data_IF_824682065471
#
_entry.id   IF_824682065471
#
_cell.length_a   1.000
_cell.length_b   1.000
_cell.length_c   1.000
_cell.angle_alpha   90.00
_cell.angle_beta   90.00
_cell.angle_gamma   90.00
#
_symmetry.space_group_name_H-M   'P 1'
#
loop_
_entity.id
_entity.type
_entity.pdbx_description
1 polymer ?
#
# COMPACT_ATOMS: atom_id res chain seq x y z
N UNK A 1 -14.45 -9.67 -14.70
CA UNK A 1 -14.74 -10.69 -14.56
C UNK A 1 -14.10 -11.26 -13.50
N UNK A 2 -13.07 -11.53 -14.01
CA UNK A 2 -12.11 -12.46 -13.12
C UNK A 2 -11.43 -11.92 -11.97
N UNK A 3 -11.65 -10.57 -11.14
CA UNK A 3 -10.91 -9.99 -10.12
C UNK A 3 -12.23 -9.97 -9.55
N UNK A 4 -13.03 -9.91 -9.42
CA UNK A 4 -14.65 -10.11 -8.56
C UNK A 4 -14.14 -11.59 -8.28
N UNK A 5 -14.10 -12.55 -8.70
CA UNK A 5 -14.40 -13.88 -8.53
C UNK A 5 -13.19 -14.35 -7.32
N UNK A 6 -11.86 -13.58 -7.81
CA UNK A 6 -10.83 -14.08 -6.71
C UNK A 6 -10.85 -13.40 -5.68
N UNK A 7 -11.53 -11.80 -5.73
CA UNK A 7 -11.73 -10.82 -4.74
C UNK A 7 -13.18 -10.43 -4.35
N UNK A 8 -13.62 -11.30 -3.62
CA UNK A 8 -15.15 -10.83 -3.41
C UNK A 8 -14.94 -9.27 -2.61
N UNK A 9 -15.72 -8.56 -3.06
CA UNK A 9 -15.52 -6.80 -2.23
C UNK A 9 -14.74 -6.36 -2.71
N UNK A 10 -13.85 -6.78 -4.11
CA UNK A 10 -13.09 -5.83 -4.46
C UNK A 10 -14.03 -4.27 -5.43
N UNK A 11 -13.04 -3.26 -5.34
CA UNK A 11 -14.06 -1.94 -5.96
C UNK A 11 -13.04 -2.09 -7.28
N UNK A 12 -14.17 -2.14 -8.49
CA UNK A 12 -13.34 -2.17 -9.35
C UNK A 12 -13.13 -0.27 -10.11
N UNK A 13 -12.81 -0.27 -10.96
CA UNK A 13 -12.43 1.35 -11.17
C UNK A 13 -13.44 2.41 -11.88
N UNK A 14 -14.66 1.80 -12.06
CA UNK A 14 -15.85 2.68 -12.13
C UNK A 14 -16.44 3.09 -10.69
N UNK A 15 -16.42 2.32 -9.62
CA UNK A 15 -16.86 2.26 -8.51
C UNK A 15 -15.96 3.30 -7.13
N UNK A 16 -14.67 3.61 -7.83
CA UNK A 16 -13.69 4.47 -7.18
C UNK A 16 -13.44 5.77 -7.45
N UNK A 17 -14.27 6.66 -5.56
CA UNK A 17 -14.73 7.78 -5.75
C UNK A 17 -13.28 8.55 -6.31
N UNK A 18 -13.15 9.71 -7.28
CA UNK A 18 -12.60 10.36 -7.75
C UNK A 18 -11.94 10.93 -6.35
N UNK A 19 -10.26 11.43 -6.39
CA UNK A 19 -9.31 12.17 -5.40
C UNK A 19 -9.58 11.45 -3.87
N UNK A 20 -9.82 10.10 -3.77
CA UNK A 20 -9.98 9.45 -2.36
C UNK A 20 -8.96 8.30 -1.86
N UNK A 21 -7.10 9.20 -2.19
CA UNK A 21 -6.32 7.99 -1.74
C UNK A 21 -6.22 7.73 -0.43
N UNK A 22 -7.20 8.20 0.72
CA UNK A 22 -7.93 7.84 1.94
C UNK A 22 -8.60 6.31 1.52
N UNK A 23 -8.80 5.76 0.63
CA UNK A 23 -9.12 4.58 0.25
C UNK A 23 -8.63 3.92 -0.59
N UNK A 24 -7.31 4.22 -0.74
CA UNK A 24 -6.41 3.52 -1.27
C UNK A 24 -5.22 2.68 -0.52
N UNK A 25 -5.12 1.48 0.16
CA UNK A 25 -4.36 0.43 0.69
C UNK A 25 -3.42 1.27 0.36
N UNK A 26 -2.75 0.93 -0.89
CA UNK A 26 -1.49 1.58 -1.34
C UNK A 26 -1.12 2.61 -0.79
N UNK A 27 -1.60 3.79 -1.11
CA UNK A 27 -1.40 5.12 -0.38
C UNK A 27 -1.62 5.47 0.95
N UNK A 28 -2.50 4.92 1.41
CA UNK A 28 -2.91 5.28 2.81
C UNK A 28 -1.95 4.45 4.10
N UNK A 29 -1.58 3.15 3.50
CA UNK A 29 -1.16 2.61 4.44
C UNK A 29 0.23 2.01 3.75
N UNK A 30 0.42 1.38 2.84
CA UNK A 30 1.86 0.41 1.99
C UNK A 30 2.61 1.46 1.93
N UNK A 31 2.56 2.93 1.63
CA UNK A 31 3.29 4.10 1.12
C UNK A 31 3.93 4.69 2.93
N UNK A 32 3.14 4.78 3.80
CA UNK A 32 3.02 5.08 4.98
C UNK A 32 4.28 4.14 5.98
N UNK A 33 4.32 2.93 5.75
CA UNK A 33 4.64 2.43 6.17
C UNK A 33 6.22 2.07 5.81
N UNK A 34 6.32 2.17 4.15
CA UNK A 34 7.91 2.37 3.64
C UNK A 34 8.46 3.92 3.93
N UNK A 35 7.32 4.69 4.05
CA UNK A 35 8.02 6.41 4.50
C UNK A 35 8.77 6.13 5.87
N UNK A 36 8.14 5.41 6.58
CA UNK A 36 8.09 5.18 8.19
C UNK A 36 9.71 4.59 8.20
N UNK A 37 10.38 3.60 7.03
CA UNK A 37 11.43 2.99 7.08
C UNK A 37 12.38 3.79 6.62
N UNK A 38 12.10 4.38 5.33
CA UNK A 38 13.07 5.26 5.17
C UNK A 38 13.27 6.44 5.01
N UNK A 39 13.10 7.37 5.80
CA UNK A 39 12.46 8.34 6.00
C UNK A 39 13.31 9.13 7.43
N UNK A 40 14.01 8.01 8.16
CA UNK A 40 15.05 8.08 9.29
C UNK A 40 16.31 8.15 8.50
N UNK A 41 16.38 7.62 7.60
CA UNK A 41 18.00 7.70 6.66
C UNK A 41 18.29 9.07 5.73
N UNK A 42 19.23 9.54 5.65
CA UNK A 42 19.54 10.28 4.26
C UNK A 42 20.53 9.70 3.73
N UNK A 43 19.57 9.44 1.97
CA UNK A 43 20.61 8.61 0.98
C UNK A 43 21.50 9.95 0.49
N UNK A 44 22.26 9.40 -0.17
CA UNK A 44 23.29 10.53 -1.20
C UNK A 44 22.79 10.09 -2.02
N UNK A 45 22.48 8.82 -3.02
CA UNK A 45 22.24 8.75 -4.41
C UNK A 45 20.71 8.21 -4.59
N UNK A 46 19.75 8.50 -5.75
CA UNK A 46 18.72 7.72 -5.74
C UNK A 46 18.35 6.19 -6.38
N UNK A 47 19.74 6.09 -6.08
CA UNK A 47 19.70 4.44 -6.53
C UNK A 47 20.35 3.65 -5.11
N UNK A 48 20.35 4.41 -4.05
CA UNK A 48 20.76 4.21 -2.71
C UNK A 48 18.94 3.98 -1.99
N UNK A 49 18.44 4.73 -2.45
CA UNK A 49 16.66 5.25 -2.01
C UNK A 49 15.94 3.70 -2.47
N UNK A 50 16.22 3.95 -3.89
CA UNK A 50 15.22 2.63 -4.41
C UNK A 50 15.74 1.25 -3.63
N UNK A 51 17.11 1.13 -3.44
CA UNK A 51 17.52 -0.42 -3.10
C UNK A 51 17.27 0.12 -1.23
N UNK A 52 16.82 0.75 -0.80
CA UNK A 52 16.05 0.60 0.52
C UNK A 52 14.89 0.86 0.54
N UNK A 53 13.89 1.42 -0.50
CA UNK A 53 13.11 1.14 -0.68
C UNK A 53 12.23 -0.40 -0.90
N UNK A 54 13.08 -1.15 -1.96
CA UNK A 54 13.51 -2.33 -2.12
C UNK A 54 13.61 -3.56 -1.10
N UNK A 55 14.35 -3.28 -0.37
CA UNK A 55 14.46 -3.83 0.97
C UNK A 55 13.37 -3.65 2.03
N UNK A 56 13.10 -2.35 2.09
CA UNK A 56 11.42 -2.28 3.35
C UNK A 56 10.68 -2.80 2.25
N UNK A 57 10.11 -3.00 1.34
CA UNK A 57 8.91 -3.54 0.10
C UNK A 57 8.80 -5.07 0.40
N UNK A 58 10.19 -5.53 0.30
CA UNK A 58 9.87 -7.13 0.75
C UNK A 58 9.45 -7.70 2.03
N UNK A 59 10.22 -6.93 3.16
CA UNK A 59 9.84 -7.14 4.50
C UNK A 59 8.29 -7.09 4.85
N UNK A 60 7.73 -6.18 3.87
CA UNK A 60 6.18 -6.11 4.31
C UNK A 60 5.71 -7.94 4.20
N UNK A 61 4.96 -7.94 5.39
CA UNK A 61 4.33 -9.43 5.33
C UNK A 61 3.04 -9.67 4.86
N UNK A 62 2.63 -10.94 4.39
CA UNK A 62 1.62 -10.90 3.74
C UNK A 62 0.47 -10.63 5.07
N UNK A 63 0.70 -10.99 6.22
CA UNK A 63 -0.11 -10.74 7.62
C UNK A 63 0.02 -9.54 7.45
N UNK A 64 0.58 -8.22 7.78
CA UNK A 64 0.76 -6.74 7.35
C UNK A 64 -0.47 -6.90 6.27
N UNK A 65 -0.45 -6.95 4.88
CA UNK A 65 -1.25 -6.53 3.95
C UNK A 65 -2.59 -7.10 4.31
N UNK A 66 -3.06 -8.29 4.84
CA UNK A 66 -4.01 -8.91 4.73
C UNK A 66 -4.59 -8.09 6.40
N UNK A 67 -4.10 -7.47 7.31
CA UNK A 67 -4.51 -6.54 8.08
C UNK A 67 -4.99 -4.64 7.34
N UNK A 68 -4.25 -4.28 6.74
CA UNK A 68 -4.62 -3.51 5.77
C UNK A 68 -5.55 -3.60 4.90
N UNK A 69 -6.10 -4.63 4.44
CA UNK A 69 -6.76 -4.73 3.52
C UNK A 69 -8.36 -5.10 4.47
N UNK A 70 -8.51 -5.96 5.56
CA UNK A 70 -9.39 -6.57 6.59
C UNK A 70 -9.87 -4.32 7.25
N UNK A 71 -9.16 -3.72 7.22
CA UNK A 71 -9.23 -2.38 8.04
C UNK A 71 -9.75 -1.55 7.05
N UNK A 72 -9.69 -1.88 5.83
CA UNK A 72 -10.39 -1.00 4.81
C UNK A 72 -12.22 -0.58 5.14
N UNK A 73 -12.64 -1.68 5.50
CA UNK A 73 -13.92 -1.02 5.62
C UNK A 73 -14.13 -0.07 6.94
N UNK A 74 -13.25 0.13 7.89
CA UNK A 74 -13.45 1.20 8.44
C UNK A 74 -13.13 2.74 8.18
N UNK A 75 -12.71 2.69 7.02
CA UNK A 75 -12.76 3.73 6.15
C UNK A 75 -13.82 4.46 5.34
N UNK A 76 -14.39 3.25 4.78
CA UNK A 76 -15.59 3.60 4.53
C UNK A 76 -16.81 4.24 4.76
#
# INVERSE_FOLDING_TARGET
MIAEVLFPGFWSQEIWPSNSPDLDPMDYSVWSVLEQKISTTRYATVEQLKAALLRSWVEITAEQCATIVSDFPKRL
#
